data_IF_093100471697
#
_entry.id   IF_093100471697
#
_cell.length_a   1.000
_cell.length_b   1.000
_cell.length_c   1.000
_cell.angle_alpha   90.00
_cell.angle_beta   90.00
_cell.angle_gamma   90.00
#
_symmetry.space_group_name_H-M   'P 1'
#
loop_
_entity.id
_entity.type
_entity.pdbx_description
1 polymer ?
#
# COMPACT_ATOMS: atom_id res chain seq x y z
N UNK A 1 27.80 28.84 -21.21
CA UNK A 1 27.16 27.78 -21.83
C UNK A 1 25.80 27.67 -21.82
N UNK A 2 24.81 27.37 -22.96
CA UNK A 2 23.96 26.91 -22.52
C UNK A 2 23.44 25.19 -23.11
N UNK A 3 22.98 24.52 -22.44
CA UNK A 3 22.90 22.94 -22.61
C UNK A 3 22.22 22.92 -24.00
N UNK A 4 23.01 22.37 -24.85
CA UNK A 4 22.00 21.93 -26.33
C UNK A 4 21.08 20.82 -25.97
N UNK A 5 20.20 20.93 -26.72
CA UNK A 5 18.80 20.52 -26.60
C UNK A 5 19.14 18.75 -26.84
N UNK A 6 20.15 18.22 -27.76
CA UNK A 6 20.27 16.92 -27.53
C UNK A 6 20.91 16.24 -26.25
N UNK A 7 20.78 16.85 -24.81
CA UNK A 7 21.09 16.32 -23.98
C UNK A 7 19.52 15.94 -23.58
N UNK A 8 18.60 17.12 -23.85
CA UNK A 8 17.39 16.55 -22.82
C UNK A 8 16.47 15.25 -23.23
N UNK A 9 16.96 14.48 -24.43
CA UNK A 9 16.03 13.30 -25.32
C UNK A 9 16.81 11.93 -24.86
N UNK A 10 17.67 11.60 -23.96
CA UNK A 10 17.78 10.19 -24.19
C UNK A 10 17.18 9.35 -22.72
N UNK A 11 16.16 8.60 -23.55
CA UNK A 11 15.73 7.69 -22.62
C UNK A 11 16.38 6.96 -21.74
N UNK A 12 16.80 7.25 -20.60
CA UNK A 12 17.91 6.84 -20.05
C UNK A 12 17.53 5.20 -19.44
N UNK A 13 18.62 4.13 -20.32
CA UNK A 13 18.29 3.14 -20.04
C UNK A 13 18.69 2.20 -18.95
N UNK A 14 17.36 1.92 -18.19
CA UNK A 14 17.39 1.52 -17.34
C UNK A 14 19.06 0.70 -16.90
N UNK A 15 19.69 1.30 -15.21
CA UNK A 15 20.71 1.15 -15.65
C UNK A 15 20.20 -0.55 -14.61
N UNK A 16 21.04 -1.46 -15.56
CA UNK A 16 20.62 -3.04 -15.03
C UNK A 16 22.27 -2.76 -13.38
N UNK A 17 21.56 -3.45 -12.72
CA UNK A 17 22.50 -3.26 -11.60
C UNK A 17 23.33 -4.49 -11.87
N UNK A 18 24.88 -4.79 -11.15
CA UNK A 18 25.71 -5.66 -11.28
C UNK A 18 25.72 -6.69 -10.42
N UNK A 19 24.23 -7.79 -10.77
CA UNK A 19 24.26 -8.59 -10.14
C UNK A 19 25.22 -10.12 -10.33
N UNK A 20 25.24 -11.06 -9.75
CA UNK A 20 26.20 -12.67 -9.84
C UNK A 20 25.23 -13.12 -11.17
N UNK A 21 24.59 -12.61 -12.08
CA UNK A 21 24.27 -13.32 -13.53
C UNK A 21 24.68 -11.70 -14.39
N UNK A 22 25.69 -12.04 -15.06
CA UNK A 22 26.41 -10.90 -15.74
C UNK A 22 25.67 -11.14 -17.27
N UNK A 23 25.32 -11.95 -17.48
CA UNK A 23 24.26 -12.13 -18.79
C UNK A 23 22.76 -11.39 -18.70
N UNK A 24 22.09 -11.90 -18.05
CA UNK A 24 20.56 -11.66 -17.86
C UNK A 24 20.76 -9.98 -17.34
N UNK A 25 21.48 -9.57 -16.56
CA UNK A 25 21.59 -8.68 -15.50
C UNK A 25 20.26 -8.70 -14.56
N UNK A 26 20.32 -7.59 -13.34
CA UNK A 26 19.56 -7.55 -12.44
C UNK A 26 19.07 -6.29 -12.09
N UNK A 27 17.67 -6.09 -11.84
CA UNK A 27 17.29 -4.10 -11.67
C UNK A 27 17.80 -4.05 -10.57
N UNK A 28 18.41 -4.82 -9.44
CA UNK A 28 18.70 -4.00 -8.09
C UNK A 28 19.84 -5.15 -7.75
N UNK A 29 21.31 -3.73 -7.53
CA UNK A 29 22.75 -4.17 -6.71
C UNK A 29 22.78 -4.43 -5.82
N UNK A 30 23.93 -3.81 -5.14
CA UNK A 30 24.70 -4.13 -4.18
C UNK A 30 24.72 -2.48 -3.27
N UNK A 31 25.47 -1.67 -2.55
CA UNK A 31 26.15 -0.83 -1.74
C UNK A 31 27.30 -0.31 -3.04
N UNK A 32 26.76 0.91 -3.37
CA UNK A 32 27.76 1.22 -4.14
C UNK A 32 27.12 0.96 -5.83
N UNK A 33 26.12 0.32 -6.11
CA UNK A 33 25.91 -0.06 -7.41
C UNK A 33 24.40 -0.61 -7.76
N UNK A 34 23.68 0.32 -6.91
CA UNK A 34 21.95 -0.07 -7.19
C UNK A 34 21.63 -0.47 -7.78
N UNK A 35 21.86 -0.03 -9.39
CA UNK A 35 21.21 0.40 -10.16
C UNK A 35 19.98 0.87 -10.81
N UNK A 36 20.13 2.44 -9.34
CA UNK A 36 19.42 3.81 -9.86
C UNK A 36 20.26 4.68 -10.51
N UNK A 37 19.17 6.12 -11.04
CA UNK A 37 19.67 6.99 -12.06
C UNK A 37 20.81 7.58 -11.50
N UNK A 38 21.69 7.81 -11.99
CA UNK A 38 22.93 8.41 -11.50
C UNK A 38 22.01 9.69 -10.83
N UNK A 39 22.33 10.47 -9.43
CA UNK A 39 22.00 11.65 -8.53
C UNK A 39 23.05 12.32 -8.40
N UNK A 40 22.85 14.01 -9.03
CA UNK A 40 23.43 15.16 -8.56
C UNK A 40 22.86 16.02 -8.23
N UNK A 41 23.28 16.69 -7.27
CA UNK A 41 22.37 17.84 -6.69
C UNK A 41 21.51 17.36 -5.22
N UNK A 42 21.45 16.11 -4.74
CA UNK A 42 20.62 15.98 -4.14
C UNK A 42 21.66 16.06 -2.57
N UNK A 43 21.22 17.23 -1.56
CA UNK A 43 21.73 17.21 0.11
C UNK A 43 20.64 16.59 0.93
N UNK A 44 20.76 15.41 1.49
CA UNK A 44 20.00 15.39 2.51
C UNK A 44 20.70 15.66 4.08
N UNK A 45 19.94 16.12 5.35
CA UNK A 45 20.95 16.00 6.01
C UNK A 45 19.58 15.40 7.45
N UNK A 46 20.43 15.24 8.39
CA UNK A 46 19.88 14.22 9.43
C UNK A 46 20.72 14.96 10.63
N UNK A 47 19.38 14.87 11.88
CA UNK A 47 20.40 15.12 13.05
C UNK A 47 20.24 13.71 13.71
N UNK A 48 20.88 13.25 14.50
CA UNK A 48 21.51 12.41 15.73
C UNK A 48 20.38 11.75 16.39
N UNK A 49 19.74 10.59 16.17
CA UNK A 49 18.50 10.50 17.15
C UNK A 49 18.91 10.65 18.75
N UNK A 50 20.04 11.03 19.31
CA UNK A 50 19.75 11.30 20.53
C UNK A 50 19.90 12.46 20.90
N UNK A 51 20.03 13.58 19.85
CA UNK A 51 19.41 14.43 20.16
C UNK A 51 18.04 15.44 19.83
N UNK A 52 16.92 14.46 19.27
CA UNK A 52 15.77 14.47 19.12
C UNK A 52 14.93 13.30 20.53
N UNK A 53 13.88 13.72 20.44
CA UNK A 53 12.91 13.70 21.47
C UNK A 53 12.00 12.42 20.55
N UNK A 54 12.46 10.95 20.67
CA UNK A 54 11.74 10.10 20.34
C UNK A 54 10.16 9.94 19.60
N UNK A 55 9.54 10.67 20.36
CA UNK A 55 8.02 10.99 20.55
C UNK A 55 7.30 12.10 20.66
N UNK A 56 8.56 13.16 20.21
CA UNK A 56 7.70 14.33 19.69
C UNK A 56 6.41 14.50 18.72
N UNK A 57 5.51 14.88 19.30
CA UNK A 57 4.11 14.83 18.70
C UNK A 57 3.87 13.65 18.44
N UNK A 58 4.11 12.69 19.05
CA UNK A 58 3.30 11.44 18.27
C UNK A 58 2.03 11.29 18.81
N UNK A 59 1.33 11.90 19.73
CA UNK A 59 0.00 11.80 20.28
C UNK A 59 -1.05 12.67 19.08
N UNK A 60 -0.05 14.09 19.00
CA UNK A 60 -1.05 14.85 17.79
C UNK A 60 -1.43 14.11 16.77
N UNK A 61 0.02 13.53 16.28
CA UNK A 61 0.57 13.21 14.86
C UNK A 61 -0.38 11.65 14.83
N UNK A 62 -0.73 10.69 15.76
CA UNK A 62 -1.32 9.30 15.73
C UNK A 62 -2.72 9.84 15.39
N UNK A 63 -3.89 10.88 16.23
CA UNK A 63 -4.48 11.05 16.13
C UNK A 63 -4.98 11.75 15.02
N UNK A 64 -4.38 12.88 14.52
CA UNK A 64 -5.44 13.39 12.97
C UNK A 64 -4.32 12.85 12.19
N UNK A 65 -3.04 12.38 12.02
CA UNK A 65 -2.38 12.14 10.88
C UNK A 65 -3.20 10.55 10.70
N UNK A 66 -3.79 9.67 11.65
CA UNK A 66 -4.54 8.27 11.16
C UNK A 66 -6.23 8.62 10.54
N UNK A 67 -6.60 9.74 11.52
CA UNK A 67 -8.06 10.31 11.00
C UNK A 67 -7.79 10.64 9.66
N UNK A 68 -6.87 11.84 9.05
CA UNK A 68 -6.61 11.97 7.92
C UNK A 68 -6.67 10.50 6.63
N UNK A 69 -5.75 10.02 7.17
CA UNK A 69 -5.30 8.40 6.50
C UNK A 69 -6.49 7.43 6.43
N UNK A 70 -7.26 7.11 6.92
CA UNK A 70 -8.53 6.50 7.31
C UNK A 70 -9.46 6.64 6.27
N UNK A 71 -9.31 8.74 6.22
CA UNK A 71 -10.76 8.66 5.86
C UNK A 71 -10.79 8.80 4.41
N UNK A 72 -9.35 9.16 3.64
CA UNK A 72 -9.68 8.75 2.11
C UNK A 72 -9.54 7.16 1.82
N UNK A 73 -9.35 6.25 2.87
CA UNK A 73 -9.07 5.28 2.58
C UNK A 73 -10.87 4.77 2.76
N UNK A 74 -11.54 5.02 3.39
CA UNK A 74 -12.68 4.36 4.26
C UNK A 74 -13.73 3.59 3.00
N UNK A 75 -13.85 4.27 1.76
CA UNK A 75 -14.64 4.07 1.07
C UNK A 75 -14.30 3.08 0.23
N UNK A 76 -12.59 2.31 0.01
CA UNK A 76 -12.65 1.25 -0.71
C UNK A 76 -12.39 0.22 0.49
N UNK A 77 -12.19 0.08 1.59
CA UNK A 77 -12.69 -1.13 2.38
C UNK A 77 -14.07 -1.07 3.17
N UNK A 78 -14.85 0.02 3.54
CA UNK A 78 -15.80 -0.05 4.24
C UNK A 78 -17.38 -0.48 3.64
N UNK A 79 -17.25 -0.26 2.67
CA UNK A 79 -18.45 -0.71 1.89
C UNK A 79 -18.70 -1.97 1.67
N UNK A 80 -17.58 -2.82 1.08
CA UNK A 80 -17.15 -4.56 1.26
C UNK A 80 -17.36 -5.24 2.32
N UNK A 81 -16.61 -4.44 3.41
CA UNK A 81 -16.87 -5.17 4.43
C UNK A 81 -18.24 -5.02 5.27
N UNK A 82 -19.21 -4.02 4.92
CA UNK A 82 -20.78 -3.64 5.83
C UNK A 82 -21.61 -4.46 4.82
N UNK A 83 -21.33 -4.83 3.78
CA UNK A 83 -22.14 -5.46 2.80
C UNK A 83 -22.04 -6.46 2.52
N UNK A 84 -20.69 -7.38 3.21
CA UNK A 84 -20.00 -9.06 3.93
C UNK A 84 -20.96 -9.13 5.11
N UNK A 85 -20.98 -8.12 5.70
CA UNK A 85 -21.76 -8.22 7.37
C UNK A 85 -23.19 -8.43 7.20
N UNK A 86 -24.11 -7.79 6.26
CA UNK A 86 -25.34 -8.07 6.53
C UNK A 86 -25.55 -9.10 5.06
N UNK A 87 -25.19 -9.59 4.33
CA UNK A 87 -25.16 -10.67 3.69
C UNK A 87 -24.83 -12.19 4.52
N UNK A 88 -24.19 -12.00 5.31
CA UNK A 88 -23.39 -12.97 7.07
C UNK A 88 -24.70 -13.36 7.26
N UNK A 89 -25.16 -12.14 7.68
CA UNK A 89 -26.38 -12.15 8.58
C UNK A 89 -27.53 -12.89 8.38
N UNK A 90 -27.91 -12.32 6.98
CA UNK A 90 -29.31 -12.93 6.34
C UNK A 90 -29.05 -14.06 6.19
N UNK A 91 -27.75 -14.77 5.75
CA UNK A 91 -27.63 -16.04 5.08
C UNK A 91 -27.50 -17.01 6.38
N UNK A 92 -27.03 -16.53 7.77
CA UNK A 92 -26.92 -17.19 8.98
C UNK A 92 -29.06 -17.30 9.14
N UNK A 93 -29.48 -16.41 9.48
CA UNK A 93 -31.12 -15.98 9.70
C UNK A 93 -31.63 -17.23 8.59
N UNK A 94 -31.45 -17.04 7.50
CA UNK A 94 -32.56 -17.94 6.73
C UNK A 94 -32.11 -19.37 6.74
N UNK A 95 -30.59 -19.72 7.21
CA UNK A 95 -29.94 -21.19 7.12
C UNK A 95 -31.10 -21.49 8.69
N UNK A 96 -31.40 -20.54 9.60
CA UNK A 96 -31.33 -21.07 11.25
C UNK A 96 -33.08 -21.10 10.74
N UNK A 97 -33.91 -20.40 9.78
CA UNK A 97 -34.96 -20.73 9.52
C UNK A 97 -35.42 -21.90 8.56
N UNK A 98 -34.73 -21.93 7.55
CA UNK A 98 -34.46 -23.73 6.87
C UNK A 98 -34.73 -24.85 7.70
N UNK A 99 -34.19 -24.65 8.58
CA UNK A 99 -33.55 -25.94 9.66
C UNK A 99 -34.73 -25.72 10.77
N UNK A 100 -35.50 -25.16 11.14
CA UNK A 100 -36.30 -24.35 11.78
C UNK A 100 -37.27 -25.58 11.71
N UNK A 101 -38.68 -25.54 12.47
CA UNK A 101 -40.04 -26.76 12.49
C UNK A 101 -41.16 -25.71 11.67
N UNK A 102 -41.05 -24.22 11.35
CA UNK A 102 -42.23 -23.95 10.18
C UNK A 102 -41.49 -23.99 9.03
N UNK A 103 -40.01 -23.77 8.97
CA UNK A 103 -39.15 -23.64 7.74
C UNK A 103 -39.43 -25.11 6.63
N UNK A 104 -39.77 -26.21 7.72
CA UNK A 104 -39.37 -27.71 7.13
C UNK A 104 -41.18 -27.99 6.75
N UNK A 105 -42.26 -26.81 7.01
CA UNK A 105 -43.51 -27.33 7.17
C UNK A 105 -43.72 -26.23 5.38
N UNK A 106 -43.04 -24.69 5.25
CA UNK A 106 -42.95 -24.23 4.27
C UNK A 106 -42.42 -25.12 2.91
N UNK A 107 -41.07 -26.08 3.26
CA UNK A 107 -40.65 -26.29 2.15
C UNK A 107 -41.63 -27.66 1.82
N UNK A 108 -42.64 -27.75 2.62
CA UNK A 108 -43.27 -29.51 2.25
C UNK A 108 -44.86 -28.68 1.61
N UNK A 109 -44.90 -27.24 1.97
CA UNK A 109 -46.37 -26.66 1.06
C UNK A 109 -45.62 -25.97 -0.65
N UNK A 110 -44.57 -26.00 -0.63
CA UNK A 110 -44.10 -25.96 -2.12
C UNK A 110 -43.70 -27.02 -2.12
#
# INVERSE_FOLDING_TARGET
>A
MRPSQAFMMQATKALRGHGADPKNGVYMGWWGNLGSPKQKGIITYSVSPNRLNPMAGAYKAAVFNTYRRTYNQILYWLPPMVLGYYLMDWAIEKNEYLNSKPGRLAAKEE
#
